data_IF_926610155775
#
_entry.id   IF_926610155775
#
_cell.length_a   1.000
_cell.length_b   1.000
_cell.length_c   1.000
_cell.angle_alpha   90.00
_cell.angle_beta   90.00
_cell.angle_gamma   90.00
#
_symmetry.space_group_name_H-M   'P 1'
#
loop_
_entity.id
_entity.type
_entity.pdbx_description
1 polymer ?
#
# COMPACT_ATOMS: atom_id res chain seq x y z
N UNK A 1 -27.25 -10.80 -54.35
CA UNK A 1 -26.55 -9.95 -54.35
C UNK A 1 -27.20 -8.77 -54.33
N UNK A 2 -26.85 -7.26 -53.97
CA UNK A 2 -25.86 -7.13 -53.34
C UNK A 2 -26.32 -5.80 -51.88
N UNK A 3 -24.99 -6.24 -50.99
CA UNK A 3 -25.86 -5.31 -49.95
C UNK A 3 -25.29 -3.98 -49.86
N UNK A 4 -25.69 -3.15 -49.17
CA UNK A 4 -25.90 -1.94 -49.00
C UNK A 4 -24.91 -1.37 -48.03
N UNK A 5 -23.57 -0.77 -48.50
CA UNK A 5 -22.37 -0.40 -47.27
C UNK A 5 -23.10 0.50 -46.43
N UNK A 6 -22.15 1.04 -44.88
CA UNK A 6 -22.30 2.04 -44.10
C UNK A 6 -21.30 3.06 -44.42
N UNK A 7 -21.12 4.40 -44.60
CA UNK A 7 -19.70 5.36 -44.54
C UNK A 7 -19.08 4.76 -43.22
N UNK A 8 -17.64 5.16 -43.21
CA UNK A 8 -16.82 4.84 -42.08
C UNK A 8 -16.74 6.12 -41.48
N UNK A 9 -16.69 6.40 -39.94
CA UNK A 9 -16.01 7.12 -38.91
C UNK A 9 -15.13 7.16 -39.05
N UNK A 10 -13.92 8.48 -39.52
CA UNK A 10 -12.46 8.26 -39.07
C UNK A 10 -12.26 8.61 -37.40
N UNK A 11 -11.56 7.91 -36.83
CA UNK A 11 -11.02 8.67 -35.85
C UNK A 11 -9.68 9.19 -35.64
N UNK A 12 -9.28 10.58 -35.59
CA UNK A 12 -8.31 11.13 -34.81
C UNK A 12 -7.33 10.72 -33.90
N UNK A 13 -6.32 10.08 -34.45
CA UNK A 13 -5.08 9.56 -33.50
C UNK A 13 -4.74 10.85 -32.28
N UNK A 14 -4.30 10.43 -31.41
CA UNK A 14 -4.14 11.51 -30.66
C UNK A 14 -3.77 10.85 -28.87
N UNK A 15 -2.53 10.47 -28.99
CA UNK A 15 -1.55 9.93 -27.65
C UNK A 15 -1.73 10.81 -26.71
N UNK A 16 -1.63 10.78 -25.40
CA UNK A 16 -0.88 11.54 -24.49
C UNK A 16 0.60 11.02 -24.27
N UNK A 17 1.70 11.30 -24.28
CA UNK A 17 2.74 11.12 -23.88
C UNK A 17 2.68 11.00 -22.56
N UNK A 18 3.56 9.85 -22.07
CA UNK A 18 3.65 10.09 -20.29
C UNK A 18 4.91 10.18 -20.37
N UNK A 19 5.50 11.72 -20.32
CA UNK A 19 6.96 11.44 -20.17
C UNK A 19 6.87 12.29 -18.43
N UNK A 20 7.13 11.42 -17.10
CA UNK A 20 7.55 11.97 -16.18
C UNK A 20 8.28 10.57 -15.70
N UNK A 21 9.37 11.26 -15.76
CA UNK A 21 10.89 10.86 -14.98
C UNK A 21 10.58 11.44 -13.40
N UNK A 22 11.08 10.45 -12.75
CA UNK A 22 11.33 10.32 -11.82
C UNK A 22 11.26 11.61 -10.59
N UNK A 23 10.52 10.81 -9.23
CA UNK A 23 10.64 11.60 -7.89
C UNK A 23 10.44 10.56 -7.10
N UNK A 24 11.56 9.67 -6.56
CA UNK A 24 11.26 8.78 -5.80
C UNK A 24 10.61 7.96 -5.23
N UNK A 25 9.91 7.33 -6.52
CA UNK A 25 9.74 5.39 -5.54
C UNK A 25 10.93 4.81 -4.62
N UNK A 26 11.01 5.27 -3.26
CA UNK A 26 11.62 5.06 -2.56
C UNK A 26 10.85 2.77 -2.12
N UNK A 27 11.45 2.29 -3.36
CA UNK A 27 11.31 0.90 -3.77
C UNK A 27 11.15 0.60 -1.72
N UNK A 28 9.79 -0.23 -1.93
CA UNK A 28 10.16 -1.97 -1.49
C UNK A 28 11.01 -2.57 -2.08
N UNK A 29 12.23 -2.72 -1.51
CA UNK A 29 13.17 -3.51 -2.30
C UNK A 29 12.94 -4.94 -2.69
N UNK A 30 13.14 -4.63 -4.35
CA UNK A 30 13.69 -5.43 -5.11
C UNK A 30 14.96 -5.90 -4.47
N UNK A 31 14.62 -6.46 -3.58
CA UNK A 31 16.26 -6.89 -3.03
C UNK A 31 17.30 -7.45 -4.01
N UNK A 32 18.62 -6.54 -4.72
CA UNK A 32 19.39 -7.41 -4.99
C UNK A 32 18.99 -9.07 -5.34
N UNK A 33 18.90 -10.11 -6.17
CA UNK A 33 19.19 -11.38 -5.57
C UNK A 33 20.45 -11.54 -4.65
N UNK A 34 20.73 -11.40 -3.83
CA UNK A 34 21.64 -12.33 -2.70
C UNK A 34 21.12 -13.84 -3.15
N UNK A 35 22.51 -14.14 -3.42
CA UNK A 35 22.55 -16.03 -3.49
C UNK A 35 22.32 -16.44 -2.15
N UNK A 36 21.26 -15.43 -1.02
CA UNK A 36 20.76 -16.52 0.24
C UNK A 36 19.93 -17.43 -0.25
N UNK A 37 20.29 -18.48 0.25
CA UNK A 37 19.92 -20.07 0.67
C UNK A 37 18.28 -19.61 1.35
N UNK A 38 18.06 -18.83 2.06
CA UNK A 38 16.95 -18.67 2.67
C UNK A 38 15.54 -18.56 2.03
N UNK A 39 14.57 -19.81 1.64
CA UNK A 39 13.41 -19.67 0.75
C UNK A 39 12.74 -18.37 1.51
N UNK A 40 12.97 -17.45 2.31
CA UNK A 40 11.62 -16.54 2.83
C UNK A 40 10.89 -17.22 3.75
N UNK A 41 9.43 -16.56 3.93
CA UNK A 41 8.63 -16.55 5.04
C UNK A 41 7.53 -17.21 3.93
N UNK A 42 6.61 -18.43 4.60
CA UNK A 42 5.62 -19.13 4.30
C UNK A 42 4.76 -18.19 3.66
N UNK A 43 4.46 -16.74 4.24
CA UNK A 43 3.41 -15.63 3.38
C UNK A 43 3.93 -15.35 1.92
N UNK A 44 5.48 -15.17 1.86
CA UNK A 44 5.58 -14.72 0.66
C UNK A 44 5.49 -15.78 -0.42
N UNK A 45 4.55 -17.03 -0.69
CA UNK A 45 4.88 -17.95 -1.10
C UNK A 45 3.53 -17.61 -1.70
N UNK A 46 2.18 -17.44 -0.81
CA UNK A 46 1.08 -16.95 -1.98
C UNK A 46 0.97 -15.59 -1.81
N UNK A 47 1.84 -14.89 -1.90
CA UNK A 47 2.18 -13.01 -1.81
C UNK A 47 2.07 -13.14 -3.28
N UNK A 48 2.82 -13.61 -3.99
CA UNK A 48 3.32 -13.17 -5.36
C UNK A 48 2.08 -13.85 -6.57
N UNK A 49 1.27 -14.78 -5.38
CA UNK A 49 0.44 -14.95 -6.33
C UNK A 49 -0.77 -14.38 -6.27
N UNK A 50 -0.94 -13.11 -4.99
CA UNK A 50 -2.31 -12.62 -4.73
C UNK A 50 -1.42 -10.97 -5.21
N UNK A 51 -0.83 -10.88 -5.50
CA UNK A 51 -0.17 -9.42 -6.05
C UNK A 51 -1.03 -8.88 -7.53
N UNK A 52 -0.92 -10.64 -8.24
CA UNK A 52 -1.03 -10.36 -9.89
C UNK A 52 -2.64 -9.85 -9.85
N UNK A 53 -3.74 -9.97 -9.30
CA UNK A 53 -4.72 -10.02 -8.56
C UNK A 53 -5.03 -8.39 -9.00
N UNK A 54 -5.76 -7.52 -10.02
CA UNK A 54 -6.42 -6.43 -10.03
C UNK A 54 -6.87 -6.10 -8.46
N UNK A 55 -6.64 -4.90 -7.52
CA UNK A 55 -7.60 -4.45 -6.78
C UNK A 55 -8.51 -3.44 -7.41
N UNK A 56 -9.82 -4.24 -7.11
CA UNK A 56 -11.26 -3.08 -7.07
C UNK A 56 -11.51 -2.35 -6.34
N UNK A 57 -11.78 -0.78 -6.40
CA UNK A 57 -12.56 -0.80 -5.39
C UNK A 57 -13.99 0.26 -6.14
N UNK A 58 -14.89 0.34 -5.97
CA UNK A 58 -16.08 0.83 -5.99
C UNK A 58 -16.39 1.88 -6.07
N UNK A 59 -16.49 3.31 -7.09
CA UNK A 59 -16.87 4.40 -7.03
C UNK A 59 -15.40 5.35 -6.75
N UNK A 60 -15.12 6.25 -6.13
CA UNK A 60 -13.40 6.78 -6.33
C UNK A 60 -13.38 6.57 -4.97
N UNK A 61 -11.74 6.07 -5.05
CA UNK A 61 -10.65 6.28 -4.11
C UNK A 61 -9.58 7.35 -4.16
N UNK A 62 -9.64 8.42 -3.16
CA UNK A 62 -8.37 9.41 -3.04
C UNK A 62 -7.43 8.82 -2.37
N UNK A 63 -6.43 8.95 -2.21
CA UNK A 63 -5.38 8.99 -1.49
C UNK A 63 -3.89 10.00 -1.54
N UNK A 64 -3.78 10.58 -0.18
CA UNK A 64 -2.96 11.88 -0.47
C UNK A 64 -1.64 11.50 1.08
N UNK A 65 -1.02 10.94 0.30
CA UNK A 65 0.70 10.65 1.19
C UNK A 65 1.11 11.55 1.47
N UNK A 66 1.05 12.30 2.48
CA UNK A 66 2.36 13.47 3.29
C UNK A 66 3.34 13.00 3.64
N UNK A 67 4.87 12.95 3.54
CA UNK A 67 6.14 12.93 3.92
C UNK A 67 5.91 14.05 4.97
N UNK A 68 6.08 13.74 6.15
CA UNK A 68 6.23 15.44 7.05
C UNK A 68 8.26 15.20 7.71
N UNK A 69 8.55 13.78 7.42
CA UNK A 69 9.70 13.49 7.58
C UNK A 69 10.17 12.28 6.49
N UNK A 70 11.61 11.81 6.85
CA UNK A 70 12.29 10.75 6.25
C UNK A 70 11.92 9.28 6.46
N UNK A 71 11.25 9.35 8.23
CA UNK A 71 11.16 8.73 9.12
C UNK A 71 9.63 8.72 9.77
N UNK A 72 8.64 9.59 9.17
CA UNK A 72 7.20 9.90 9.09
C UNK A 72 6.29 10.15 8.18
N UNK A 73 5.45 9.40 7.89
CA UNK A 73 4.27 9.69 6.84
C UNK A 73 2.88 9.58 6.90
N UNK A 74 2.36 10.70 6.45
CA UNK A 74 0.86 9.91 6.93
C UNK A 74 0.25 10.25 5.62
N UNK A 75 -0.77 9.56 6.07
CA UNK A 75 -1.68 8.97 4.72
C UNK A 75 -3.17 8.93 5.11
N UNK A 76 -3.73 10.10 4.05
CA UNK A 76 -5.26 10.06 4.21
C UNK A 76 -5.82 9.63 3.12
N UNK A 77 -6.90 8.61 2.77
CA UNK A 77 -7.12 8.34 2.16
C UNK A 77 -9.27 8.27 2.56
N UNK A 78 -9.58 8.66 1.07
CA UNK A 78 -11.04 9.03 0.82
C UNK A 78 -11.33 8.01 0.06
N UNK A 79 -12.52 7.07 0.88
CA UNK A 79 -13.68 6.25 -0.74
C UNK A 79 -14.39 6.81 -0.76
N UNK A 80 -15.26 6.90 -1.49
CA UNK A 80 -16.72 7.22 -1.94
C UNK A 80 -16.95 6.49 -2.87
N UNK A 81 -17.97 5.28 -2.28
CA UNK A 81 -18.86 4.63 -2.68
C UNK A 81 -20.66 4.85 -2.56
N UNK A 82 -21.03 4.31 -3.49
CA UNK A 82 -22.62 4.80 -3.40
C UNK A 82 -23.30 3.44 -1.83
N UNK A 83 -22.70 2.97 -1.75
CA UNK A 83 -22.73 1.97 -0.24
C UNK A 83 -22.23 2.70 1.24
N UNK A 84 -21.01 3.07 0.68
CA UNK A 84 -20.16 3.27 2.21
C UNK A 84 -18.92 4.59 1.75
N UNK A 85 -19.15 5.93 2.16
CA UNK A 85 -18.04 7.04 2.06
C UNK A 85 -17.58 7.13 3.33
N UNK A 86 -16.16 6.92 3.78
CA UNK A 86 -15.48 6.84 4.16
C UNK A 86 -14.20 7.29 4.37
N UNK A 87 -13.56 7.93 5.43
CA UNK A 87 -12.55 8.35 5.11
C UNK A 87 -11.43 7.33 6.29
N UNK A 88 -10.25 7.41 6.23
CA UNK A 88 -9.03 6.48 7.28
C UNK A 88 -7.78 7.79 7.02
N UNK A 89 -7.55 7.92 8.09
CA UNK A 89 -6.28 8.75 8.50
C UNK A 89 -5.03 7.24 8.67
N UNK A 90 -4.09 7.28 8.49
CA UNK A 90 -3.21 6.70 8.69
C UNK A 90 -1.52 7.63 8.59
N UNK A 91 -0.54 6.69 9.74
CA UNK A 91 0.48 7.07 10.07
C UNK A 91 1.69 5.96 9.83
N UNK A 92 2.33 6.35 9.38
CA UNK A 92 3.87 5.53 9.02
C UNK A 92 4.74 6.39 9.63
N UNK A 93 5.17 5.27 10.83
CA UNK A 93 7.11 5.49 11.02
C UNK A 93 7.57 4.76 11.01
N UNK A 94 9.03 5.01 10.61
CA UNK A 94 9.89 4.35 10.11
C UNK A 94 11.38 4.70 11.09
N UNK A 95 11.53 4.14 12.20
CA UNK A 95 12.92 4.06 12.63
C UNK A 95 14.37 4.79 12.27
N UNK A 96 15.08 4.99 12.99
CA UNK A 96 16.60 4.95 12.50
C UNK A 96 17.69 3.81 12.36
N UNK A 97 17.36 3.16 13.53
CA UNK A 97 18.11 1.67 13.54
C UNK A 97 17.91 0.66 12.11
N UNK A 98 18.79 1.26 11.37
CA UNK A 98 19.52 0.29 10.35
C UNK A 98 20.14 -1.09 10.55
N UNK A 99 19.74 -2.37 10.89
CA UNK A 99 20.25 -3.91 10.80
C UNK A 99 21.58 -4.04 9.35
N UNK A 100 22.64 -3.96 9.58
CA UNK A 100 23.51 -3.87 8.94
C UNK A 100 23.73 -5.28 8.33
N UNK A 101 22.56 -6.63 8.37
CA UNK A 101 22.74 -7.39 7.24
C UNK A 101 21.81 -7.41 6.43
N UNK A 102 20.51 -6.59 6.45
CA UNK A 102 19.45 -6.64 5.62
C UNK A 102 19.13 -5.68 5.27
N UNK A 103 19.81 -4.08 5.37
CA UNK A 103 19.34 -2.75 4.99
C UNK A 103 17.71 -2.44 5.60
N UNK A 104 16.85 -3.46 6.01
CA UNK A 104 15.64 -2.71 6.82
C UNK A 104 16.25 -1.86 8.36
N UNK A 105 15.32 -1.26 8.18
CA UNK A 105 14.99 -0.04 9.12
C UNK A 105 14.53 -0.53 10.19
N UNK A 106 14.31 -0.04 11.63
CA UNK A 106 13.05 -0.61 12.39
C UNK A 106 13.91 0.77 13.87
N UNK A 107 12.50 0.31 14.73
CA UNK A 107 11.18 -0.01 14.85
C UNK A 107 10.36 0.27 13.43
N UNK A 108 9.21 0.08 12.58
CA UNK A 108 8.27 0.22 11.84
C UNK A 108 7.28 0.08 12.98
N UNK A 109 6.36 1.10 12.91
CA UNK A 109 5.25 1.59 13.22
C UNK A 109 3.71 1.92 12.14
N UNK A 110 3.15 0.59 11.74
CA UNK A 110 1.73 1.63 11.18
C UNK A 110 0.63 1.56 11.87
N UNK A 111 0.07 2.67 11.85
CA UNK A 111 -1.64 3.05 12.91
C UNK A 111 -2.52 3.54 11.40
N UNK A 112 -3.38 2.85 11.27
CA UNK A 112 -4.98 3.68 10.52
C UNK A 112 -5.83 3.44 11.56
N UNK A 113 -6.69 4.52 11.18
CA UNK A 113 -8.02 4.70 11.76
C UNK A 113 -8.87 5.28 10.96
N UNK A 114 -10.25 4.67 10.92
CA UNK A 114 -11.51 4.74 10.30
C UNK A 114 -12.56 6.26 11.36
N UNK A 115 -13.27 6.84 10.44
CA UNK A 115 -14.33 7.76 10.70
C UNK A 115 -15.23 6.89 12.44
N UNK A 116 -15.26 5.90 12.07
CA UNK A 116 -16.36 4.83 12.51
C UNK A 116 -15.43 4.60 13.87
N UNK A 117 -14.51 4.96 13.99
CA UNK A 117 -13.40 4.67 15.13
C UNK A 117 -12.78 2.87 15.28
N UNK A 118 -12.77 2.35 14.39
CA UNK A 118 -11.71 1.19 13.98
C UNK A 118 -10.75 1.18 13.99
N UNK A 119 -9.69 1.04 14.56
CA UNK A 119 -8.12 1.63 14.40
C UNK A 119 -7.23 0.00 14.18
N UNK A 120 -6.90 0.36 13.20
CA UNK A 120 -5.51 -0.92 13.37
C UNK A 120 -3.75 -0.22 13.48
N UNK A 121 -3.39 -1.24 13.97
CA UNK A 121 -2.19 -0.88 14.45
C UNK A 121 -0.84 -1.96 14.59
N UNK A 122 0.14 -1.59 13.83
CA UNK A 122 1.25 -2.82 13.57
C UNK A 122 2.53 -1.94 14.08
N UNK A 123 3.01 -2.95 14.78
CA UNK A 123 4.47 -2.42 15.20
C UNK A 123 5.54 -3.74 14.66
N UNK A 124 6.63 -3.55 14.06
CA UNK A 124 7.13 -4.30 14.09
C UNK A 124 8.83 -4.09 14.15
N UNK A 125 9.15 -4.97 15.01
CA UNK A 125 10.30 -4.62 15.63
C UNK A 125 11.50 -5.87 15.78
N UNK A 126 13.03 -5.66 15.22
CA UNK A 126 13.61 -6.40 15.63
C UNK A 126 14.59 -6.31 17.13
N UNK A 127 14.79 -7.05 17.91
CA UNK A 127 15.08 -7.15 19.10
C UNK A 127 16.76 -7.63 19.08
N UNK A 128 16.82 -8.70 18.72
CA UNK A 128 18.11 -8.91 18.20
C UNK A 128 18.42 -9.20 16.52
N UNK A 129 19.55 -9.66 16.29
CA UNK A 129 19.76 -10.26 15.07
C UNK A 129 19.18 -10.97 14.37
N UNK A 130 18.33 -11.96 15.61
CA UNK A 130 17.74 -13.21 14.72
C UNK A 130 16.38 -13.36 14.87
N UNK A 131 15.82 -12.31 15.94
CA UNK A 131 14.54 -11.85 16.48
C UNK A 131 13.62 -11.10 16.14
N UNK A 132 12.73 -10.97 15.09
CA UNK A 132 11.99 -10.12 14.63
C UNK A 132 10.53 -10.37 15.29
N UNK A 133 9.84 -9.63 16.05
CA UNK A 133 8.61 -9.20 16.67
C UNK A 133 7.77 -8.37 15.67
N UNK A 134 6.46 -9.44 15.76
CA UNK A 134 5.52 -8.46 14.77
C UNK A 134 4.37 -8.47 15.75
N UNK A 135 3.82 -7.33 16.26
CA UNK A 135 2.48 -7.08 16.96
C UNK A 135 1.44 -6.48 16.23
N UNK A 136 0.28 -7.37 16.14
CA UNK A 136 -0.85 -6.48 15.80
C UNK A 136 -1.90 -6.15 16.27
N UNK A 137 -2.31 -5.21 16.48
CA UNK A 137 -3.67 -4.76 17.11
C UNK A 137 -5.05 -4.11 16.35
N UNK A 138 -6.34 -4.64 16.40
CA UNK A 138 -7.06 -3.80 15.94
C UNK A 138 -8.15 -3.62 17.24
N UNK A 139 -8.56 -2.51 17.36
CA UNK A 139 -9.39 -1.97 18.26
C UNK A 139 -10.89 -0.76 17.35
N UNK A 140 -11.89 -1.48 18.09
CA UNK A 140 -13.56 -0.76 17.40
C UNK A 140 -14.01 0.07 18.20
N UNK A 141 -14.39 1.04 18.26
CA UNK A 141 -15.55 1.86 18.92
C UNK A 141 -16.88 1.46 18.85
N UNK A 142 -16.80 -0.06 19.29
CA UNK A 142 -18.60 -0.53 19.01
C UNK A 142 -18.74 -1.16 20.46
N UNK A 143 -19.33 -0.20 21.77
CA UNK A 143 -19.59 -0.75 23.40
C UNK A 143 -20.19 0.32 23.59
N UNK A 144 -20.93 1.08 23.42
CA UNK A 144 -22.18 1.85 23.70
C UNK A 144 -23.08 1.10 23.87
N UNK A 145 -23.29 0.32 25.03
CA UNK A 145 -24.70 -0.34 25.42
C UNK A 145 -25.65 0.43 25.55
N UNK A 146 -27.39 0.27 25.18
CA UNK A 146 -27.95 0.67 25.19
C UNK A 146 -28.65 -0.36 26.70
#
# INVERSE_FOLDING_TARGET
>A
MMSTAAPAATAPAGAPANNLANSTEKSTATAPATTSNNPGSLEDLHRKCREIFPMCFDGARVMLTKPFSSHFHVTHTLSISPQNTGYRFGATYVGTKTTQVEGETFPVLLADTDISGNTSATFLHQFADRWRLKEEKEGSRYGVNE
#
